data_IF_092252924977
#
_entry.id   IF_092252924977
#
_cell.length_a   1.000
_cell.length_b   1.000
_cell.length_c   1.000
_cell.angle_alpha   90.00
_cell.angle_beta   90.00
_cell.angle_gamma   90.00
#
_symmetry.space_group_name_H-M   'P 1'
#
loop_
_entity.id
_entity.type
_entity.pdbx_description
1 polymer ?
#
# COMPACT_ATOMS: atom_id res chain seq x y z
N UNK A 1 43.90 42.22 29.21
CA UNK A 1 42.60 42.46 29.15
C UNK A 1 42.20 42.28 28.05
N UNK A 2 41.98 40.95 27.59
CA UNK A 2 41.88 40.26 26.12
C UNK A 2 39.99 39.98 26.66
N UNK A 3 39.38 40.34 26.46
CA UNK A 3 37.63 39.79 26.42
C UNK A 3 37.61 39.32 24.91
N UNK A 4 37.95 37.85 25.25
CA UNK A 4 37.18 36.84 23.87
C UNK A 4 35.48 36.93 23.57
N UNK A 5 35.44 37.82 22.45
CA UNK A 5 33.68 37.76 22.20
C UNK A 5 33.63 36.00 21.89
N UNK A 6 32.77 35.19 22.88
CA UNK A 6 32.61 33.83 21.94
C UNK A 6 31.05 34.72 21.57
N UNK A 7 31.45 33.64 19.86
CA UNK A 7 30.24 33.56 19.08
C UNK A 7 29.08 33.16 19.82
N UNK A 8 27.46 33.55 19.72
CA UNK A 8 26.21 32.84 20.24
C UNK A 8 25.97 31.47 20.01
N UNK A 9 25.92 30.50 20.84
CA UNK A 9 25.69 29.57 20.81
C UNK A 9 24.12 29.04 20.19
N UNK A 10 24.79 28.66 18.58
CA UNK A 10 23.08 28.28 17.28
C UNK A 10 22.19 28.33 18.21
N UNK A 11 21.25 29.20 17.34
CA UNK A 11 19.83 29.08 17.54
C UNK A 11 19.16 27.76 16.61
N UNK A 12 18.72 26.56 17.74
CA UNK A 12 18.46 25.48 17.17
C UNK A 12 16.88 26.11 16.44
N UNK A 13 16.98 26.01 15.47
CA UNK A 13 15.31 26.61 14.83
C UNK A 13 14.45 25.92 15.36
N UNK A 14 13.63 26.64 16.40
CA UNK A 14 12.20 25.62 16.97
C UNK A 14 11.53 25.18 16.13
N UNK A 15 11.44 23.78 15.78
CA UNK A 15 10.99 23.47 14.65
C UNK A 15 9.42 23.60 14.93
N UNK A 16 8.67 24.71 13.69
CA UNK A 16 7.24 25.20 13.89
C UNK A 16 6.47 24.22 14.15
N UNK A 17 6.10 23.99 14.70
CA UNK A 17 4.49 22.86 14.23
C UNK A 17 3.51 23.08 13.45
N UNK A 18 3.43 23.43 12.75
CA UNK A 18 1.91 23.82 12.49
C UNK A 18 0.89 22.80 12.06
N UNK A 19 -0.35 22.54 12.61
CA UNK A 19 -1.38 22.06 12.95
C UNK A 19 -1.90 21.79 11.52
N UNK A 20 -2.74 20.48 11.75
CA UNK A 20 -3.73 19.62 10.79
C UNK A 20 -4.86 20.51 11.26
N UNK A 21 -5.60 21.09 10.25
CA UNK A 21 -7.30 21.80 10.41
C UNK A 21 -8.12 21.04 9.26
N UNK A 22 -9.42 20.46 9.92
CA UNK A 22 -10.25 19.59 8.49
C UNK A 22 -11.43 20.74 8.81
N UNK A 23 -11.54 21.26 7.44
CA UNK A 23 -12.94 21.95 7.33
C UNK A 23 -13.97 21.94 6.93
N UNK A 24 -13.94 20.59 6.57
CA UNK A 24 -15.20 19.60 5.95
C UNK A 24 -16.61 19.44 6.53
N UNK A 25 -17.85 19.68 5.85
CA UNK A 25 -18.99 19.49 6.30
C UNK A 25 -19.69 17.86 6.64
N UNK A 26 -19.54 17.12 7.11
CA UNK A 26 -20.37 15.70 7.71
C UNK A 26 -21.18 15.37 6.55
N UNK A 27 -22.61 16.86 6.38
CA UNK A 27 -24.01 16.74 5.29
C UNK A 27 -23.59 16.39 4.13
N UNK A 28 -22.57 17.73 4.16
CA UNK A 28 -22.22 17.75 2.18
C UNK A 28 -21.28 16.59 1.79
N UNK A 29 -20.65 16.03 3.08
CA UNK A 29 -19.79 14.69 2.75
C UNK A 29 -20.70 13.89 2.14
N UNK A 30 -21.99 13.30 3.35
CA UNK A 30 -23.14 12.21 3.25
C UNK A 30 -24.09 12.72 1.80
N UNK A 31 -24.53 13.86 1.22
CA UNK A 31 -24.37 13.69 0.14
C UNK A 31 -24.01 13.32 -0.92
N UNK A 32 -22.33 13.74 -0.83
CA UNK A 32 -21.49 13.35 -2.16
C UNK A 32 -21.28 11.61 -2.30
N UNK A 33 -21.18 10.91 -1.01
CA UNK A 33 -21.62 9.58 -0.63
C UNK A 33 -22.39 8.82 -1.15
N UNK A 34 -23.39 9.02 -0.85
CA UNK A 34 -24.67 8.68 -1.02
C UNK A 34 -25.14 8.54 -2.75
N UNK A 35 -24.89 9.75 -3.15
CA UNK A 35 -24.94 9.59 -4.67
C UNK A 35 -23.93 8.87 -5.42
N UNK A 36 -22.61 9.06 -4.64
CA UNK A 36 -21.59 7.74 -5.25
C UNK A 36 -21.65 6.49 -5.04
N UNK A 37 -22.25 6.32 -4.31
CA UNK A 37 -23.20 4.29 -4.33
C UNK A 37 -24.17 4.27 -5.43
N UNK A 38 -24.91 4.95 -5.35
CA UNK A 38 -26.03 4.95 -6.11
C UNK A 38 -25.54 4.88 -7.60
N UNK A 39 -24.96 6.12 -8.18
CA UNK A 39 -24.31 5.48 -9.08
C UNK A 39 -23.42 4.26 -9.39
N UNK A 40 -22.27 4.27 -8.47
CA UNK A 40 -21.45 2.79 -8.16
C UNK A 40 -22.58 1.44 -8.65
N UNK A 41 -23.59 1.55 -7.65
CA UNK A 41 -24.61 0.30 -7.86
C UNK A 41 -25.29 0.10 -9.07
N UNK A 42 -25.70 0.90 -9.78
CA UNK A 42 -26.62 1.50 -11.25
C UNK A 42 -25.51 1.31 -12.45
N UNK A 43 -24.07 1.26 -12.38
CA UNK A 43 -23.23 1.10 -13.32
C UNK A 43 -22.67 -0.13 -13.21
N UNK A 44 -23.04 -1.00 -12.16
CA UNK A 44 -22.40 -2.11 -11.91
C UNK A 44 -20.97 -2.30 -11.10
N UNK A 45 -20.69 -0.79 -10.63
CA UNK A 45 -19.17 -0.90 -10.06
C UNK A 45 -18.29 -0.22 -10.81
N UNK A 46 -18.73 -0.01 -12.24
CA UNK A 46 -17.65 0.92 -13.04
C UNK A 46 -17.48 2.49 -12.64
N UNK A 47 -18.96 3.20 -12.16
CA UNK A 47 -18.30 4.22 -11.43
C UNK A 47 -17.66 4.75 -10.55
N UNK A 48 -17.79 3.65 -9.37
CA UNK A 48 -16.83 3.70 -8.48
C UNK A 48 -15.36 4.15 -8.57
N UNK A 49 -14.55 4.47 -10.03
CA UNK A 49 -13.40 4.85 -10.11
C UNK A 49 -14.17 6.20 -9.82
N UNK A 50 -14.62 7.11 -10.26
CA UNK A 50 -14.73 8.70 -10.74
C UNK A 50 -15.56 8.74 -9.13
N UNK A 51 -15.99 8.03 -8.28
CA UNK A 51 -16.83 8.18 -6.79
C UNK A 51 -15.40 8.13 -5.96
N UNK A 52 -14.25 7.31 -6.32
CA UNK A 52 -12.87 7.46 -5.42
C UNK A 52 -11.90 8.83 -5.54
N UNK A 53 -12.10 9.12 -6.57
CA UNK A 53 -11.90 10.33 -6.84
C UNK A 53 -12.30 11.61 -6.55
N UNK A 54 -13.83 11.76 -6.74
CA UNK A 54 -14.42 12.52 -6.41
C UNK A 54 -14.50 12.84 -4.82
N UNK A 55 -14.57 11.61 -4.18
CA UNK A 55 -14.28 11.38 -2.81
C UNK A 55 -12.68 12.19 -1.95
N UNK A 56 -11.41 11.87 -2.71
CA UNK A 56 -10.43 11.97 -2.61
C UNK A 56 -10.45 13.64 -2.67
N UNK A 57 -11.07 14.19 -3.51
CA UNK A 57 -10.31 15.75 -3.84
C UNK A 57 -11.48 16.39 -2.92
N UNK A 58 -12.89 16.21 -2.43
CA UNK A 58 -13.26 16.76 -0.83
C UNK A 58 -12.44 16.49 -0.10
N UNK A 59 -11.97 15.42 0.40
CA UNK A 59 -10.86 15.56 1.84
C UNK A 59 -10.23 16.37 1.95
N UNK A 60 -9.00 16.17 0.47
CA UNK A 60 -8.04 16.97 0.34
C UNK A 60 -7.86 18.61 -0.16
N UNK A 61 -9.40 18.92 -0.34
CA UNK A 61 -9.72 20.55 -0.33
C UNK A 61 -10.33 20.88 0.61
N UNK A 62 -10.81 19.61 1.90
CA UNK A 62 -11.28 20.60 3.11
C UNK A 62 -9.76 20.13 4.35
N UNK A 63 -8.36 19.79 3.64
CA UNK A 63 -7.82 19.44 4.41
C UNK A 63 -6.56 20.57 4.33
N UNK A 64 -6.54 21.26 5.05
CA UNK A 64 -5.26 22.58 5.60
C UNK A 64 -4.24 22.31 6.31
N UNK A 65 -3.07 22.23 6.25
CA UNK A 65 -1.89 22.68 6.80
C UNK A 65 -1.46 23.89 6.61
N UNK A 66 -1.09 24.58 7.46
CA UNK A 66 -0.12 25.77 7.72
C UNK A 66 -1.61 26.99 6.66
N UNK A 67 -2.50 27.08 7.20
CA UNK A 67 -3.42 27.85 5.97
C UNK A 67 -3.41 27.52 4.47
N UNK A 68 -3.03 26.49 4.17
CA UNK A 68 -2.98 25.97 2.17
C UNK A 68 -3.77 24.54 2.59
N UNK A 69 -4.29 24.12 1.37
CA UNK A 69 -5.68 23.05 1.28
C UNK A 69 -4.56 22.33 0.36
N UNK A 70 -4.63 21.16 0.31
CA UNK A 70 -4.00 19.95 -0.41
C UNK A 70 -4.84 19.60 -1.54
N UNK A 71 -4.18 19.23 -2.59
CA UNK A 71 -4.86 18.95 -4.36
C UNK A 71 -4.59 17.37 -4.43
N UNK A 72 -5.77 17.33 -5.51
CA UNK A 72 -5.77 16.13 -5.70
C UNK A 72 -6.31 15.65 -7.18
N UNK A 73 -5.11 15.50 -7.70
CA UNK A 73 -5.49 15.68 -9.76
C UNK A 73 -5.48 14.29 -10.18
N UNK A 74 -5.66 13.35 -9.27
CA UNK A 74 -5.91 11.96 -10.03
C UNK A 74 -7.24 11.91 -11.43
N UNK A 75 -6.72 10.89 -12.11
CA UNK A 75 -7.91 10.67 -13.56
C UNK A 75 -8.38 9.53 -12.81
N UNK A 76 -9.94 9.53 -13.35
CA UNK A 76 -10.61 8.03 -12.78
C UNK A 76 -10.68 6.91 -13.55
N UNK A 77 -9.92 7.55 -14.83
CA UNK A 77 -9.85 6.18 -15.63
C UNK A 77 -8.71 5.47 -15.60
N UNK A 78 -7.78 5.55 -15.01
CA UNK A 78 -6.12 5.18 -14.42
C UNK A 78 -6.88 4.12 -13.33
N UNK A 79 -7.52 4.29 -12.50
CA UNK A 79 -8.33 3.32 -11.54
C UNK A 79 -9.47 2.40 -11.99
N UNK A 80 -9.62 3.02 -13.76
CA UNK A 80 -10.48 1.78 -13.89
C UNK A 80 -9.80 0.90 -14.39
N UNK A 81 -8.72 1.06 -15.29
CA UNK A 81 -8.36 0.23 -16.73
C UNK A 81 -7.69 -1.01 -15.36
N UNK A 82 -6.82 -0.27 -13.78
CA UNK A 82 -6.08 -1.17 -13.13
C UNK A 82 -7.51 -2.57 -12.56
N UNK A 83 -8.35 -2.05 -12.20
CA UNK A 83 -9.92 -3.01 -12.21
C UNK A 83 -10.03 -3.87 -12.93
N UNK A 84 -9.83 -3.58 -13.83
CA UNK A 84 -10.07 -4.39 -15.44
C UNK A 84 -9.07 -5.01 -15.27
N UNK A 85 -8.16 -5.25 -15.52
CA UNK A 85 -6.84 -5.85 -15.55
C UNK A 85 -7.14 -7.23 -14.46
N UNK A 86 -7.43 -6.59 -13.05
CA UNK A 86 -8.07 -7.46 -11.77
C UNK A 86 -8.68 -8.31 -11.89
N UNK A 87 -10.07 -8.19 -12.86
CA UNK A 87 -11.75 -8.50 -12.63
C UNK A 87 -10.92 -9.24 -13.87
N UNK A 88 -10.22 -9.07 -15.07
CA UNK A 88 -10.32 -9.86 -16.07
C UNK A 88 -9.30 -11.33 -15.35
N UNK A 89 -8.04 -10.68 -14.85
CA UNK A 89 -6.94 -11.93 -13.97
C UNK A 89 -8.07 -12.57 -13.58
N UNK A 90 -8.79 -12.50 -12.71
CA UNK A 90 -9.85 -13.28 -11.54
C UNK A 90 -11.02 -14.16 -11.88
N UNK A 91 -11.64 -13.71 -13.30
CA UNK A 91 -12.30 -14.77 -13.90
C UNK A 91 -11.39 -15.59 -15.02
N UNK A 92 -10.54 -15.04 -14.88
CA UNK A 92 -9.64 -16.21 -15.78
C UNK A 92 -8.76 -17.08 -14.95
N UNK A 93 -8.68 -16.95 -13.36
CA UNK A 93 -8.48 -17.57 -12.72
C UNK A 93 -9.59 -18.44 -12.42
N UNK A 94 -10.90 -18.03 -11.81
CA UNK A 94 -12.10 -18.81 -11.59
C UNK A 94 -12.71 -19.74 -12.86
N UNK A 95 -12.06 -19.62 -14.07
CA UNK A 95 -12.88 -20.48 -15.38
C UNK A 95 -11.76 -21.52 -15.27
N UNK A 96 -10.12 -20.93 -15.59
CA UNK A 96 -9.09 -22.07 -15.94
C UNK A 96 -9.41 -23.11 -14.48
N UNK A 97 -9.16 -22.49 -13.16
CA UNK A 97 -8.86 -23.85 -11.71
C UNK A 97 -10.44 -24.75 -11.87
N UNK A 98 -11.36 -24.61 -12.74
CA UNK A 98 -12.38 -25.54 -12.82
C UNK A 98 -12.17 -26.82 -13.69
N UNK A 99 -11.08 -26.54 -14.97
CA UNK A 99 -11.24 -27.36 -15.79
C UNK A 99 -9.31 -28.03 -15.80
N UNK A 100 -9.12 -26.93 -15.68
CA UNK A 100 -7.50 -27.56 -15.35
C UNK A 100 -6.58 -27.09 -13.83
N UNK A 101 -6.55 -27.81 -12.61
CA UNK A 101 -5.94 -27.37 -11.74
C UNK A 101 -4.96 -27.09 -11.67
N UNK A 102 -4.15 -27.27 -12.29
CA UNK A 102 -2.38 -26.70 -12.24
C UNK A 102 -2.31 -25.63 -12.98
N UNK A 103 -3.40 -25.51 -14.48
CA UNK A 103 -3.18 -24.10 -14.77
C UNK A 103 -4.01 -23.27 -13.92
N UNK A 104 -5.13 -23.57 -12.84
CA UNK A 104 -5.30 -22.12 -12.04
C UNK A 104 -4.02 -21.71 -11.37
N UNK A 105 -3.91 -22.76 -10.45
CA UNK A 105 -2.33 -22.83 -9.36
C UNK A 105 -1.53 -21.65 -10.16
N UNK A 106 -1.07 -22.21 -11.45
CA UNK A 106 -0.01 -21.36 -12.23
C UNK A 106 -0.63 -20.12 -12.31
N UNK A 107 -2.16 -19.69 -12.80
CA UNK A 107 -2.21 -18.24 -12.46
C UNK A 107 -2.31 -17.66 -11.84
N UNK A 108 -2.55 -17.94 -10.12
CA UNK A 108 -2.80 -17.88 -8.61
C UNK A 108 -1.24 -17.31 -8.25
N UNK A 109 -0.17 -17.87 -8.62
CA UNK A 109 0.90 -17.55 -8.75
C UNK A 109 0.97 -16.00 -9.34
N UNK A 110 0.87 -16.50 -10.59
CA UNK A 110 0.55 -14.98 -11.60
C UNK A 110 0.22 -13.84 -10.76
N UNK A 111 -1.08 -13.72 -9.93
CA UNK A 111 -1.57 -12.69 -9.47
C UNK A 111 -0.69 -12.73 -8.02
N UNK A 112 -0.25 -13.23 -7.55
CA UNK A 112 0.65 -13.20 -6.26
C UNK A 112 2.06 -12.88 -6.69
N UNK A 113 2.25 -12.68 -7.97
CA UNK A 113 3.37 -11.98 -7.93
C UNK A 113 3.42 -10.35 -8.49
N UNK A 114 1.71 -10.25 -9.54
CA UNK A 114 1.53 -9.15 -9.78
C UNK A 114 1.15 -7.91 -8.65
N UNK A 115 0.84 -8.90 -7.57
CA UNK A 115 0.08 -7.81 -6.04
C UNK A 115 1.48 -6.67 -5.93
N UNK A 116 2.51 -7.23 -5.31
CA UNK A 116 3.72 -6.24 -5.35
C UNK A 116 3.65 -4.98 -6.41
N UNK A 117 3.83 -5.08 -7.52
CA UNK A 117 3.66 -4.59 -9.33
C UNK A 117 2.43 -3.37 -9.17
N UNK A 118 1.21 -3.81 -8.18
CA UNK A 118 0.40 -3.17 -8.30
C UNK A 118 0.33 -2.55 -7.41
N UNK A 119 0.82 -2.63 -6.18
CA UNK A 119 1.19 -1.59 -4.89
C UNK A 119 2.20 -0.27 -5.59
N UNK A 120 3.28 -1.15 -6.33
CA UNK A 120 4.17 -0.27 -6.48
C UNK A 120 3.56 1.16 -7.76
N UNK A 121 3.09 0.79 -8.46
CA UNK A 121 2.07 0.99 -9.44
C UNK A 121 1.04 2.72 -8.91
N UNK A 122 0.15 2.02 -7.44
CA UNK A 122 -0.94 2.37 -6.84
C UNK A 122 0.37 3.66 -5.64
N UNK A 123 0.95 3.25 -5.53
CA UNK A 123 1.86 4.41 -4.48
C UNK A 123 2.33 5.28 -5.26
N UNK A 124 3.33 5.36 -6.37
CA UNK A 124 3.29 6.37 -7.74
C UNK A 124 2.25 6.98 -8.32
N UNK A 125 1.27 6.54 -8.76
CA UNK A 125 -0.05 7.05 -9.13
C UNK A 125 -0.48 7.92 -8.05
N UNK A 126 -0.79 7.44 -6.47
CA UNK A 126 -1.28 8.25 -5.59
C UNK A 126 -0.01 9.52 -5.14
N UNK A 127 1.07 9.08 -5.30
CA UNK A 127 1.70 10.14 -5.12
C UNK A 127 2.08 11.82 -5.88
N UNK A 128 1.99 10.90 -7.14
CA UNK A 128 1.72 12.39 -8.37
C UNK A 128 0.40 12.84 -8.44
N UNK A 129 -0.17 12.21 -8.15
CA UNK A 129 -1.86 12.65 -7.90
C UNK A 129 -2.37 14.18 -7.00
N UNK A 130 -1.03 13.82 -5.83
CA UNK A 130 -1.53 14.72 -4.58
C UNK A 130 -0.36 15.86 -4.70
N UNK A 131 -1.16 17.01 -4.47
CA UNK A 131 0.50 17.86 -4.36
C UNK A 131 -0.31 18.95 -3.16
N UNK A 132 0.21 19.81 -2.52
CA UNK A 132 0.39 20.37 -1.24
C UNK A 132 1.44 21.98 -1.94
N UNK A 133 0.40 23.06 -1.72
CA UNK A 133 1.36 24.65 -2.48
C UNK A 133 1.93 24.58 -3.69
N UNK A 134 1.16 23.83 -4.69
CA UNK A 134 1.66 24.11 -6.34
C UNK A 134 2.58 22.89 -6.21
N UNK A 135 3.32 22.08 -4.72
CA UNK A 135 4.59 21.14 -4.96
C UNK A 135 3.83 19.62 -5.27
N UNK A 136 4.21 18.46 -6.26
CA UNK A 136 3.39 17.73 -5.84
C UNK A 136 4.33 16.33 -5.04
N UNK A 137 3.42 15.86 -4.72
CA UNK A 137 4.08 14.48 -3.85
C UNK A 137 4.99 13.52 -5.39
N UNK A 138 5.84 12.82 -5.02
CA UNK A 138 6.74 11.79 -5.75
C UNK A 138 7.33 10.40 -4.97
N UNK A 139 6.67 9.46 -5.31
CA UNK A 139 7.58 8.31 -4.92
C UNK A 139 8.58 7.55 -5.57
N UNK A 140 10.06 7.62 -5.15
CA UNK A 140 11.02 6.82 -5.37
C UNK A 140 11.31 5.64 -4.91
N UNK A 141 10.46 4.96 -4.50
CA UNK A 141 10.50 3.45 -4.78
C UNK A 141 10.97 2.80 -5.79
N UNK A 142 11.81 2.02 -5.84
CA UNK A 142 11.97 0.76 -6.80
C UNK A 142 10.93 -0.38 -6.86
N UNK A 143 11.06 -0.93 -8.04
CA UNK A 143 10.42 -2.56 -7.94
C UNK A 143 10.74 -3.02 -6.89
N UNK A 144 11.89 -3.65 -7.20
CA UNK A 144 12.23 -4.55 -6.59
C UNK A 144 12.27 -4.38 -4.89
N UNK A 145 12.13 -3.20 -4.47
CA UNK A 145 12.32 -2.75 -3.12
C UNK A 145 10.41 -3.11 -2.89
N UNK A 146 10.09 -2.62 -3.44
CA UNK A 146 8.06 -3.51 -3.34
C UNK A 146 7.91 -4.71 -3.24
N UNK A 147 8.84 -5.39 -4.25
CA UNK A 147 8.77 -7.16 -3.82
C UNK A 147 9.77 -7.86 -2.57
N UNK A 148 11.16 -6.79 -2.12
CA UNK A 148 11.69 -7.34 -1.44
C UNK A 148 10.17 -6.79 0.07
N UNK A 149 10.01 -5.93 0.35
CA UNK A 149 8.94 -5.61 1.64
C UNK A 149 7.77 -6.26 1.36
N UNK A 150 6.90 -6.45 0.17
CA UNK A 150 5.53 -7.11 0.02
C UNK A 150 5.37 -8.20 -0.14
N UNK A 151 6.61 -8.78 -0.73
CA UNK A 151 6.88 -10.33 -1.32
C UNK A 151 7.95 -11.42 -0.39
N UNK A 152 8.80 -10.54 -0.27
CA UNK A 152 10.09 -11.83 0.40
C UNK A 152 10.43 -11.99 1.52
N UNK A 153 10.09 -10.82 2.33
CA UNK A 153 10.34 -10.51 3.56
C UNK A 153 8.98 -11.41 4.65
N UNK A 154 7.55 -11.28 4.31
CA UNK A 154 6.92 -12.11 5.26
C UNK A 154 6.81 -13.46 4.04
N UNK A 155 7.21 -13.59 2.70
CA UNK A 155 7.02 -14.77 2.49
C UNK A 155 8.21 -15.81 2.68
N UNK A 156 9.24 -15.55 2.59
CA UNK A 156 10.45 -16.09 3.33
C UNK A 156 10.11 -16.82 4.42
N UNK A 157 9.74 -16.76 5.50
CA UNK A 157 8.81 -18.07 6.30
C UNK A 157 8.09 -18.56 5.99
N UNK A 158 7.19 -18.43 4.78
CA UNK A 158 6.20 -19.44 4.60
C UNK A 158 7.51 -20.38 3.43
N UNK A 159 8.11 -20.06 2.70
CA UNK A 159 8.95 -20.58 1.85
C UNK A 159 10.42 -21.14 2.66
N UNK A 160 10.37 -20.95 3.86
CA UNK A 160 11.54 -21.59 4.77
C UNK A 160 10.80 -23.22 5.59
N UNK A 161 9.49 -22.59 5.91
CA UNK A 161 8.89 -24.06 6.19
C UNK A 161 8.50 -24.63 5.48
N UNK A 162 7.82 -24.43 4.15
CA UNK A 162 7.94 -25.60 2.93
C UNK A 162 8.62 -26.25 2.75
N UNK A 163 10.29 -25.64 2.36
CA UNK A 163 11.36 -26.34 2.02
C UNK A 163 11.58 -27.31 3.26
N UNK A 164 11.61 -26.81 4.33
CA UNK A 164 11.65 -27.79 5.77
C UNK A 164 10.73 -28.90 5.28
N UNK A 165 9.60 -28.38 5.39
CA UNK A 165 8.46 -29.75 5.07
C UNK A 165 8.74 -30.69 4.15
N UNK A 166 9.22 -30.15 2.78
CA UNK A 166 9.39 -30.86 1.56
C UNK A 166 10.62 -31.78 2.19
N UNK A 167 11.62 -31.75 2.66
CA UNK A 167 13.08 -31.69 3.27
C UNK A 167 12.45 -33.33 4.36
N UNK A 168 11.94 -33.48 5.02
CA UNK A 168 11.13 -34.00 5.91
C UNK A 168 10.24 -35.09 5.42
N UNK A 169 9.28 -34.57 4.29
CA UNK A 169 8.13 -35.79 3.69
C UNK A 169 9.82 -36.66 2.75
N UNK A 170 9.89 -35.95 2.18
CA UNK A 170 11.54 -36.59 1.57
C UNK A 170 12.22 -37.65 1.90
N UNK A 171 12.69 -37.62 3.05
CA UNK A 171 13.45 -38.36 3.95
C UNK A 171 13.02 -39.51 5.20
N UNK A 172 11.26 -38.74 5.77
CA UNK A 172 11.26 -39.53 6.94
C UNK A 172 8.92 -39.45 6.73
N UNK A 173 8.95 -40.13 5.75
CA UNK A 173 7.81 -40.15 4.81
C UNK A 173 6.67 -40.76 5.95
N UNK A 174 7.34 -41.27 6.71
CA UNK A 174 6.45 -42.12 7.92
C UNK A 174 5.63 -41.45 9.23
N UNK A 175 6.78 -40.27 9.60
CA UNK A 175 7.03 -39.18 10.64
C UNK A 175 6.14 -38.03 10.39
N UNK A 176 6.37 -37.88 8.92
CA UNK A 176 6.28 -36.32 8.55
C UNK A 176 5.29 -35.99 8.30
N UNK A 177 3.88 -36.41 8.15
CA UNK A 177 2.77 -36.13 8.20
C UNK A 177 2.24 -34.63 9.66
N UNK A 178 2.31 -35.66 10.85
CA UNK A 178 1.86 -34.77 11.73
C UNK A 178 3.22 -33.66 12.14
N UNK A 179 4.43 -33.84 11.28
CA UNK A 179 5.28 -32.27 11.61
C UNK A 179 5.18 -31.73 10.21
N UNK A 180 4.59 -31.80 9.53
CA UNK A 180 4.86 -31.12 7.89
C UNK A 180 3.64 -30.51 8.53
N UNK A 181 2.70 -30.76 9.04
CA UNK A 181 1.58 -30.48 9.46
C UNK A 181 1.72 -28.75 10.58
N UNK A 182 2.76 -29.51 11.46
CA UNK A 182 2.87 -28.65 12.54
C UNK A 182 3.94 -27.49 12.01
N UNK A 183 4.59 -27.99 11.25
CA UNK A 183 5.54 -26.87 10.85
C UNK A 183 5.09 -25.51 9.93
N UNK A 184 4.05 -26.19 9.24
CA UNK A 184 2.97 -25.06 8.41
C UNK A 184 2.19 -24.23 8.81
N UNK A 185 1.00 -24.79 10.05
CA UNK A 185 0.84 -24.17 11.19
C UNK A 185 1.41 -22.74 11.78
N UNK A 186 2.78 -23.50 12.57
CA UNK A 186 3.39 -23.10 12.95
C UNK A 186 3.91 -21.82 12.90
N UNK A 187 4.30 -21.93 11.02
CA UNK A 187 4.79 -20.68 10.33
C UNK A 187 3.54 -19.93 10.17
N UNK A 188 2.54 -20.55 10.13
CA UNK A 188 0.84 -19.41 9.45
C UNK A 188 1.10 -18.39 10.86
N UNK A 189 1.45 -19.42 12.14
CA UNK A 189 0.81 -18.47 13.27
C UNK A 189 2.02 -17.41 13.20
N UNK A 190 3.30 -17.93 13.62
CA UNK A 190 4.41 -17.15 13.37
C UNK A 190 4.23 -15.80 12.29
N UNK A 191 3.82 -15.99 11.03
CA UNK A 191 3.29 -14.99 10.20
C UNK A 191 2.17 -13.91 10.83
N UNK A 192 1.20 -14.62 11.16
CA UNK A 192 0.12 -13.45 12.17
C UNK A 192 0.40 -13.39 13.28
N UNK A 193 1.53 -13.88 14.25
CA UNK A 193 1.96 -12.96 15.71
C UNK A 193 2.82 -12.05 14.82
N UNK A 194 3.67 -11.38 14.12
CA UNK A 194 4.48 -10.87 13.09
C UNK A 194 3.75 -9.58 12.14
N UNK A 195 2.42 -10.13 12.54
CA UNK A 195 1.55 -8.77 11.57
C UNK A 195 2.06 -7.74 12.28
N UNK A 196 1.83 -7.35 13.47
CA UNK A 196 2.17 -5.91 13.96
C UNK A 196 3.55 -5.34 13.32
N UNK A 197 4.05 -6.08 13.34
CA UNK A 197 5.60 -5.90 12.53
C UNK A 197 5.72 -5.70 11.31
N UNK A 198 4.94 -6.70 10.50
CA UNK A 198 4.71 -5.95 8.53
C UNK A 198 4.19 -5.17 8.93
N UNK A 199 3.10 -4.32 9.74
CA UNK A 199 2.05 -3.10 9.51
C UNK A 199 3.90 -2.06 9.55
N UNK A 200 4.24 -2.19 10.47
CA UNK A 200 5.72 -1.26 10.88
C UNK A 200 6.10 -1.45 9.95
N UNK A 201 6.83 -2.60 8.69
CA UNK A 201 7.49 -2.55 7.51
C UNK A 201 7.45 -1.69 6.74
N UNK A 202 5.56 -1.81 6.38
CA UNK A 202 4.95 -1.35 5.33
C UNK A 202 4.89 0.15 5.53
N UNK A 203 4.98 0.58 6.88
CA UNK A 203 4.55 1.94 6.81
C UNK A 203 6.01 2.45 6.72
N UNK A 204 7.25 1.90 7.30
CA UNK A 204 8.52 2.64 6.90
C UNK A 204 8.79 2.80 5.59
N UNK A 205 8.32 1.25 5.04
CA UNK A 205 8.54 1.44 3.13
C UNK A 205 8.12 2.47 2.32
N UNK A 206 6.44 2.78 3.24
CA UNK A 206 5.51 4.36 2.98
C UNK A 206 6.48 5.55 2.95
N UNK A 207 6.91 5.52 4.08
CA UNK A 207 7.27 7.08 4.76
C UNK A 207 8.92 7.05 3.84
N UNK A 208 9.60 6.17 3.80
CA UNK A 208 11.39 6.75 3.79
C UNK A 208 11.39 6.71 2.18
N UNK A 209 10.28 6.25 1.32
CA UNK A 209 10.34 6.31 0.01
C UNK A 209 9.15 7.70 -0.34
N UNK A 210 8.57 8.40 0.47
CA UNK A 210 7.71 9.60 -0.04
C UNK A 210 8.76 10.73 -0.02
N UNK A 211 8.36 11.65 -1.16
CA UNK A 211 9.04 13.15 -0.76
C UNK A 211 8.00 13.77 -1.20
N UNK A 212 8.80 15.22 -0.93
CA UNK A 212 7.69 16.48 -0.53
C UNK A 212 8.49 17.47 -1.41
N UNK A 213 8.09 17.54 -3.07
CA UNK A 213 9.33 18.70 -3.49
C UNK A 213 10.94 17.91 -3.50
N UNK A 214 11.63 18.66 -3.03
CA UNK A 214 13.73 17.88 -2.52
C UNK A 214 13.43 17.38 -1.35
N UNK A 215 12.25 17.77 -0.62
CA UNK A 215 12.48 16.65 0.69
C UNK A 215 12.23 15.78 0.94
N UNK A 216 12.83 15.05 1.68
CA UNK A 216 12.42 13.37 2.14
C UNK A 216 11.67 13.06 3.78
N UNK A 217 10.66 12.25 4.22
CA UNK A 217 10.21 12.07 5.11
C UNK A 217 11.40 10.94 5.73
N UNK A 218 11.78 11.50 6.88
CA UNK A 218 12.67 10.28 7.65
C UNK A 218 11.82 9.88 8.78
N UNK A 219 11.58 8.43 9.25
CA UNK A 219 10.49 8.31 9.91
C UNK A 219 11.49 7.67 11.13
#
# INVERSE_FOLDING_TARGET
MQQGDNPPAGSRTAATRHGFEFTGNGREYFKIWIVNILLSILTLGIYSAWAKVRTRRYFYGNTLLDGSRFEYHARPLAILKGRIIAVTLLLLYAGLSQFFPLAGLMVLLLMALFVPWVIWKSLRFTARASSYRNVRFSFDGTLGQTYKYFFWIPGSILITAGLLALGLWLTRPTLAPDLVVGLITSALLLTYLLYPWFQRLFTSFYLDYHRYGQGRFQS
#
